data_IF_313883482471
#
_entry.id   IF_313883482471
#
_cell.length_a   1.000
_cell.length_b   1.000
_cell.length_c   1.000
_cell.angle_alpha   90.00
_cell.angle_beta   90.00
_cell.angle_gamma   90.00
#
_symmetry.space_group_name_H-M   'P 1'
#
loop_
_entity.id
_entity.type
_entity.pdbx_description
1 polymer ?
#
# COMPACT_ATOMS: atom_id res chain seq x y z
N UNK A 1 44.79 -7.60 -35.79
CA UNK A 1 43.76 -6.77 -37.18
C UNK A 1 43.42 -7.37 -37.80
N UNK A 2 41.65 -7.46 -37.76
CA UNK A 2 41.10 -6.55 -38.29
C UNK A 2 39.69 -7.48 -37.64
N UNK A 3 38.61 -6.54 -37.22
CA UNK A 3 37.12 -6.57 -36.52
C UNK A 3 36.41 -6.82 -37.61
N UNK A 4 34.79 -7.81 -36.97
CA UNK A 4 33.65 -7.86 -37.54
C UNK A 4 33.54 -8.75 -38.58
N UNK A 5 32.62 -9.75 -39.11
CA UNK A 5 31.36 -9.12 -38.82
C UNK A 5 30.59 -10.31 -37.72
N UNK A 6 29.74 -9.18 -37.30
CA UNK A 6 28.63 -9.17 -36.48
C UNK A 6 27.40 -9.99 -37.41
N UNK A 7 27.09 -11.49 -37.16
CA UNK A 7 25.66 -11.66 -38.12
C UNK A 7 24.71 -11.10 -36.80
N UNK A 8 24.00 -9.94 -37.05
CA UNK A 8 23.10 -9.59 -36.38
C UNK A 8 22.27 -10.60 -36.31
N UNK A 9 21.41 -11.22 -35.33
CA UNK A 9 20.65 -12.31 -35.26
C UNK A 9 19.31 -11.66 -35.11
N UNK A 10 18.57 -11.01 -36.43
CA UNK A 10 17.51 -10.74 -36.84
C UNK A 10 16.93 -12.05 -36.43
N UNK A 11 15.78 -11.88 -35.31
CA UNK A 11 14.87 -12.79 -34.65
C UNK A 11 13.57 -12.64 -36.06
N UNK A 12 13.58 -13.64 -37.06
CA UNK A 12 12.73 -13.77 -37.81
C UNK A 12 11.26 -13.83 -37.50
N UNK A 13 10.19 -12.81 -36.93
CA UNK A 13 8.72 -13.12 -36.99
C UNK A 13 8.03 -13.24 -38.07
N UNK A 14 8.90 -14.86 -38.74
CA UNK A 14 8.04 -15.12 -39.64
C UNK A 14 6.85 -16.62 -39.03
N UNK A 15 6.28 -16.29 -38.30
CA UNK A 15 5.28 -17.02 -37.69
C UNK A 15 4.10 -17.14 -38.62
N UNK A 16 3.53 -17.75 -39.40
CA UNK A 16 2.56 -18.13 -40.15
C UNK A 16 1.18 -17.32 -39.60
N UNK A 17 0.52 -17.11 -40.61
CA UNK A 17 -0.82 -16.22 -39.69
C UNK A 17 -1.37 -17.15 -39.44
N UNK A 18 -1.97 -17.96 -40.08
CA UNK A 18 -2.64 -18.94 -39.91
C UNK A 18 -2.51 -20.04 -38.26
N UNK A 19 -1.29 -20.16 -38.13
CA UNK A 19 -0.26 -20.66 -37.01
C UNK A 19 -1.05 -19.60 -35.48
N UNK A 20 -1.15 -18.30 -36.10
CA UNK A 20 -1.44 -17.21 -34.59
C UNK A 20 -2.80 -17.65 -34.56
N UNK A 21 -3.57 -17.53 -35.75
CA UNK A 21 -5.06 -17.94 -35.83
C UNK A 21 -5.20 -19.01 -34.99
N UNK A 22 -4.98 -20.09 -35.42
CA UNK A 22 -5.10 -21.50 -34.82
C UNK A 22 -4.96 -21.99 -33.13
N UNK A 23 -3.72 -20.85 -32.53
CA UNK A 23 -3.53 -20.83 -31.00
C UNK A 23 -4.44 -19.87 -30.77
N UNK A 24 -4.89 -19.25 -31.56
CA UNK A 24 -6.06 -18.06 -30.56
C UNK A 24 -7.37 -19.06 -30.91
N UNK A 25 -7.18 -19.69 -31.64
CA UNK A 25 -9.13 -20.53 -31.65
C UNK A 25 -8.75 -21.46 -30.69
N UNK A 26 -7.49 -21.99 -30.25
CA UNK A 26 -7.76 -23.40 -29.49
C UNK A 26 -7.44 -22.56 -27.82
N UNK A 27 -6.75 -21.05 -27.62
CA UNK A 27 -7.36 -20.50 -26.67
C UNK A 27 -8.66 -20.15 -26.36
N UNK A 28 -9.81 -19.47 -27.30
CA UNK A 28 -10.42 -19.72 -26.94
C UNK A 28 -11.68 -20.81 -26.87
N UNK A 29 -11.97 -21.88 -27.16
CA UNK A 29 -12.07 -23.50 -26.44
C UNK A 29 -11.53 -23.73 -25.29
N UNK A 30 -10.65 -23.14 -24.96
CA UNK A 30 -10.25 -23.68 -23.43
C UNK A 30 -10.43 -22.58 -22.52
N UNK A 31 -10.83 -21.72 -22.98
CA UNK A 31 -11.65 -20.04 -22.12
C UNK A 31 -12.76 -20.60 -21.56
N UNK A 32 -13.65 -21.35 -23.13
CA UNK A 32 -15.09 -21.71 -23.16
C UNK A 32 -15.34 -22.82 -21.96
N UNK A 33 -14.69 -23.65 -22.46
CA UNK A 33 -14.20 -24.59 -21.57
C UNK A 33 -14.76 -24.57 -19.81
N UNK A 34 -13.36 -23.68 -19.26
CA UNK A 34 -12.94 -22.86 -18.70
C UNK A 34 -14.32 -22.16 -18.07
N UNK A 35 -14.93 -21.52 -18.46
CA UNK A 35 -15.96 -21.04 -17.97
C UNK A 35 -17.12 -21.35 -17.74
N UNK A 36 -17.37 -22.26 -18.39
CA UNK A 36 -18.95 -23.69 -18.16
C UNK A 36 -18.62 -24.24 -17.25
N UNK A 37 -17.03 -24.41 -16.57
CA UNK A 37 -17.08 -25.28 -15.61
C UNK A 37 -16.65 -24.45 -14.22
N UNK A 38 -16.68 -23.08 -14.40
CA UNK A 38 -15.82 -22.47 -13.80
C UNK A 38 -17.66 -22.06 -12.12
N UNK A 39 -18.62 -22.44 -12.80
CA UNK A 39 -19.22 -22.23 -11.64
C UNK A 39 -19.90 -23.17 -10.86
N UNK A 40 -19.82 -24.70 -11.49
CA UNK A 40 -19.81 -25.74 -10.40
C UNK A 40 -18.28 -25.80 -9.67
N UNK A 41 -17.36 -25.34 -10.20
CA UNK A 41 -15.68 -25.55 -8.99
C UNK A 41 -15.85 -24.36 -8.16
N UNK A 42 -16.27 -23.13 -8.63
CA UNK A 42 -15.64 -21.83 -7.98
C UNK A 42 -17.61 -21.13 -7.05
N UNK A 43 -18.75 -21.57 -7.91
CA UNK A 43 -19.77 -21.12 -7.12
C UNK A 43 -19.76 -20.71 -6.12
N UNK A 44 -19.65 -21.95 -4.97
CA UNK A 44 -19.61 -21.53 -3.66
C UNK A 44 -18.48 -20.26 -3.14
N UNK A 45 -17.79 -19.46 -4.04
CA UNK A 45 -17.19 -17.92 -4.38
C UNK A 45 -18.22 -17.43 -3.95
N UNK A 46 -19.37 -17.29 -4.60
CA UNK A 46 -20.56 -16.35 -5.11
C UNK A 46 -21.56 -16.59 -3.64
N UNK A 47 -21.65 -17.48 -3.17
CA UNK A 47 -22.66 -18.19 -2.21
C UNK A 47 -22.25 -17.65 -0.85
N UNK A 48 -20.56 -17.14 -0.59
CA UNK A 48 -19.85 -16.63 0.28
C UNK A 48 -20.63 -15.26 0.79
N UNK A 49 -19.98 -14.20 -0.68
CA UNK A 49 -20.71 -13.20 -0.38
C UNK A 49 -21.73 -12.92 -0.06
N UNK A 50 -22.69 -13.57 -0.69
CA UNK A 50 -24.23 -13.51 -0.43
C UNK A 50 -25.01 -13.46 0.59
N UNK A 51 -24.07 -14.51 1.61
CA UNK A 51 -24.73 -15.15 2.84
C UNK A 51 -23.75 -14.18 3.96
N UNK A 52 -22.57 -13.62 3.82
CA UNK A 52 -21.66 -12.94 4.26
C UNK A 52 -22.81 -11.17 5.02
N UNK A 53 -23.18 -11.21 3.50
CA UNK A 53 -23.26 -9.24 3.17
C UNK A 53 -24.85 -8.94 4.25
N UNK A 54 -25.70 -9.52 4.32
CA UNK A 54 -26.98 -9.66 5.27
C UNK A 54 -26.37 -9.44 6.95
N UNK A 55 -25.26 -10.12 7.44
CA UNK A 55 -24.65 -10.47 8.23
C UNK A 55 -23.36 -9.12 9.19
N UNK A 56 -22.89 -8.75 8.39
CA UNK A 56 -21.34 -7.70 7.68
C UNK A 56 -22.48 -6.64 7.64
N UNK A 57 -23.17 -6.65 6.70
CA UNK A 57 -23.69 -4.86 6.77
C UNK A 57 -24.08 -4.28 8.35
N UNK A 58 -25.17 -5.21 8.87
CA UNK A 58 -25.36 -5.04 10.04
C UNK A 58 -24.43 -4.54 11.52
N UNK A 59 -23.02 -5.17 11.41
CA UNK A 59 -22.22 -5.08 12.34
C UNK A 59 -21.67 -3.63 11.76
N UNK A 60 -21.39 -3.54 10.76
CA UNK A 60 -20.50 -2.24 10.28
C UNK A 60 -21.36 -0.75 10.51
N UNK A 61 -22.41 -0.75 10.61
CA UNK A 61 -23.77 0.20 10.93
C UNK A 61 -23.30 0.67 12.74
N UNK A 62 -22.31 0.02 13.74
CA UNK A 62 -22.60 0.01 15.14
C UNK A 62 -21.01 0.34 14.93
N UNK A 63 -20.27 0.73 14.41
CA UNK A 63 -18.67 1.04 14.13
C UNK A 63 -19.11 2.51 13.44
N UNK A 64 -20.16 3.24 13.24
CA UNK A 64 -20.62 4.56 12.93
C UNK A 64 -20.30 5.95 14.14
N UNK A 65 -19.22 5.65 14.58
CA UNK A 65 -17.82 6.55 15.35
C UNK A 65 -16.61 6.67 14.95
N UNK A 66 -16.54 6.60 13.53
CA UNK A 66 -15.35 6.56 12.77
C UNK A 66 -15.05 8.20 12.63
N UNK A 67 -14.18 8.65 13.14
CA UNK A 67 -13.69 10.39 12.65
C UNK A 67 -13.42 10.02 11.34
N UNK A 68 -13.80 11.04 10.56
CA UNK A 68 -13.43 11.16 8.97
C UNK A 68 -11.70 10.56 8.78
N UNK A 69 -11.40 10.15 8.02
CA UNK A 69 -9.94 10.07 7.56
C UNK A 69 -9.95 11.16 7.42
N UNK A 70 -8.20 11.52 7.65
CA UNK A 70 -7.75 12.95 7.54
C UNK A 70 -7.19 12.91 6.18
N UNK A 71 -7.39 14.18 5.59
CA UNK A 71 -7.04 14.84 4.76
C UNK A 71 -5.77 15.07 4.27
N UNK A 72 -5.21 15.90 5.83
CA UNK A 72 -4.13 17.07 6.17
C UNK A 72 -2.98 16.46 6.89
N UNK A 73 -2.02 16.29 6.96
CA UNK A 73 -0.61 16.16 7.69
C UNK A 73 -1.12 16.64 9.49
N UNK A 74 -1.45 17.95 9.40
CA UNK A 74 -1.98 18.02 10.99
C UNK A 74 -2.69 17.18 11.61
N UNK A 75 -4.01 17.21 10.90
CA UNK A 75 -5.11 16.19 11.20
C UNK A 75 -4.89 14.61 11.31
N UNK A 76 -3.37 14.11 10.32
CA UNK A 76 -2.98 12.82 10.58
C UNK A 76 -2.42 12.72 12.11
N UNK A 77 -1.68 13.96 11.79
CA UNK A 77 -0.71 13.78 13.62
C UNK A 77 -1.72 14.09 14.82
N UNK A 78 -2.90 15.02 14.42
CA UNK A 78 -3.80 15.19 15.55
C UNK A 78 -4.15 14.13 15.93
N UNK A 79 -4.44 13.22 14.68
CA UNK A 79 -5.12 11.63 14.91
C UNK A 79 -4.23 10.87 15.42
N UNK A 80 -3.32 10.73 15.46
CA UNK A 80 -1.89 9.93 15.83
C UNK A 80 -1.96 10.17 17.22
N UNK A 81 -1.65 11.44 17.66
CA UNK A 81 -1.39 11.77 19.25
C UNK A 81 -3.06 11.41 20.05
N UNK A 82 -3.67 11.18 19.56
CA UNK A 82 -4.63 10.75 20.61
C UNK A 82 -4.89 9.05 21.15
N UNK A 83 -3.62 8.46 19.94
CA UNK A 83 -3.17 6.99 21.15
C UNK A 83 -1.88 7.10 22.09
N UNK A 84 -2.65 6.95 23.18
CA UNK A 84 -1.28 6.47 24.31
C UNK A 84 0.20 6.25 23.98
N UNK A 85 0.13 5.39 22.96
CA UNK A 85 1.60 5.31 22.39
C UNK A 85 2.52 6.33 21.70
N UNK A 86 1.61 7.61 21.72
CA UNK A 86 2.52 8.35 20.43
C UNK A 86 2.17 10.32 21.30
N UNK A 87 1.65 10.03 22.60
CA UNK A 87 1.12 10.71 23.25
C UNK A 87 2.58 11.28 24.05
N UNK A 88 2.95 12.28 23.69
CA UNK A 88 4.35 13.11 24.09
C UNK A 88 4.19 13.24 25.50
N UNK A 89 3.26 13.92 25.95
CA UNK A 89 3.36 14.22 27.78
C UNK A 89 3.12 13.12 28.61
N UNK A 90 3.98 11.93 28.30
CA UNK A 90 4.59 10.78 28.60
C UNK A 90 6.11 11.52 29.30
N UNK A 91 6.43 12.35 28.46
CA UNK A 91 7.89 12.17 28.90
C UNK A 91 7.83 13.74 29.93
N UNK A 92 6.67 14.44 30.31
CA UNK A 92 6.43 15.64 31.07
C UNK A 92 6.55 16.96 30.11
N UNK A 93 6.70 17.69 31.61
CA UNK A 93 7.51 19.22 31.05
C UNK A 93 8.68 18.99 30.63
N UNK A 94 9.67 18.89 29.45
CA UNK A 94 11.07 18.77 28.82
C UNK A 94 11.62 19.80 29.17
N UNK A 95 11.16 21.19 29.35
CA UNK A 95 11.34 22.16 29.53
C UNK A 95 12.24 22.47 31.33
N UNK A 96 12.98 21.82 31.85
CA UNK A 96 13.53 22.20 32.60
C UNK A 96 14.47 23.11 31.52
N UNK A 97 14.03 24.55 32.27
CA UNK A 97 15.04 25.72 31.24
C UNK A 97 16.31 25.04 32.06
N UNK A 98 16.85 24.76 30.41
CA UNK A 98 18.76 24.73 30.57
C UNK A 98 19.10 26.21 31.13
N UNK A 99 19.80 25.62 32.02
CA UNK A 99 20.33 27.03 33.13
C UNK A 99 20.91 27.77 31.68
N UNK A 100 21.36 29.23 32.75
CA UNK A 100 21.84 30.28 31.28
C UNK A 100 23.05 29.38 30.63
N UNK A 101 23.55 30.07 29.28
CA UNK A 101 24.78 29.61 28.90
C UNK A 101 26.32 30.24 29.45
N UNK A 102 26.04 30.70 30.82
CA UNK A 102 26.95 31.20 31.19
C UNK A 102 27.16 30.02 32.27
N UNK A 103 25.90 29.60 32.86
CA UNK A 103 26.08 28.57 33.82
C UNK A 103 27.03 27.06 33.19
N UNK A 104 26.42 26.93 31.80
CA UNK A 104 26.64 25.21 31.50
C UNK A 104 28.35 25.76 30.35
N UNK A 105 28.42 27.43 30.11
CA UNK A 105 30.00 27.28 29.99
C UNK A 105 31.26 27.30 31.01
N UNK A 106 30.43 27.60 32.77
CA UNK A 106 31.01 27.99 33.70
C UNK A 106 31.88 29.47 33.68
N UNK A 107 31.50 30.08 32.99
CA UNK A 107 31.85 31.03 32.77
C UNK A 107 31.44 32.63 33.88
N UNK A 108 32.30 33.32 34.08
CA UNK A 108 32.26 34.33 35.21
C UNK A 108 30.94 35.24 34.83
N UNK A 109 30.46 35.95 35.86
CA UNK A 109 28.92 36.68 34.79
C UNK A 109 29.41 38.19 34.74
N UNK A 110 31.06 37.58 34.67
CA UNK A 110 31.07 39.57 34.43
C UNK A 110 31.68 39.05 32.44
N UNK A 111 31.51 38.38 31.86
CA UNK A 111 31.62 37.98 30.71
C UNK A 111 30.19 38.62 30.01
N UNK A 112 28.97 38.60 30.52
CA UNK A 112 28.01 39.52 30.44
C UNK A 112 27.82 41.17 30.99
N UNK A 113 28.49 41.99 29.81
CA UNK A 113 28.86 43.13 29.74
C UNK A 113 28.26 44.28 28.55
#
# INVERSE_FOLDING_TARGET
MEKSEKTDLVYDDKHSYVAKDNIWKGHVEKIEVAAKSWPDKWGFMIDDDSRKSSNETQQIKRIHNFKPIPRTASAWIGWKSTDEKFKLEKYGHYTKARGSILKSLKWPREAVI
#
